data_IF_013741873417
#
_entry.id   IF_013741873417
#
_cell.length_a   1.000
_cell.length_b   1.000
_cell.length_c   1.000
_cell.angle_alpha   90.00
_cell.angle_beta   90.00
_cell.angle_gamma   90.00
#
_symmetry.space_group_name_H-M   'P 1'
#
loop_
_entity.id
_entity.type
_entity.pdbx_description
1 polymer ?
#
# COMPACT_ATOMS: atom_id res chain seq x y z
N UNK A 1 -19.63 -71.84 -53.26
CA UNK A 1 -19.83 -70.27 -53.41
C UNK A 1 -20.49 -69.71 -52.48
N UNK A 2 -19.45 -69.53 -51.56
CA UNK A 2 -19.10 -68.69 -50.17
C UNK A 2 -18.28 -67.90 -49.38
N UNK A 3 -16.61 -68.22 -50.37
CA UNK A 3 -15.75 -67.59 -49.52
C UNK A 3 -15.18 -66.33 -49.85
N UNK A 4 -16.00 -65.70 -51.31
CA UNK A 4 -15.64 -64.27 -51.59
C UNK A 4 -16.73 -63.04 -50.00
N UNK A 5 -17.50 -63.85 -49.53
CA UNK A 5 -18.08 -63.12 -48.68
C UNK A 5 -17.86 -61.93 -47.68
N UNK A 6 -17.09 -63.50 -47.04
CA UNK A 6 -15.52 -63.03 -45.70
C UNK A 6 -14.55 -62.23 -46.00
N UNK A 7 -14.22 -62.54 -47.25
CA UNK A 7 -12.93 -61.78 -47.96
C UNK A 7 -13.47 -60.28 -47.73
N UNK A 8 -14.71 -60.07 -48.57
CA UNK A 8 -15.14 -58.61 -49.03
C UNK A 8 -15.68 -58.26 -47.49
N UNK A 9 -16.28 -58.49 -46.09
CA UNK A 9 -16.37 -57.89 -45.41
C UNK A 9 -15.15 -57.69 -44.65
N UNK A 10 -13.79 -58.84 -44.27
CA UNK A 10 -12.91 -57.88 -43.89
C UNK A 10 -11.84 -57.14 -44.43
N UNK A 11 -11.91 -57.28 -45.88
CA UNK A 11 -11.38 -55.74 -46.53
C UNK A 11 -11.70 -54.85 -46.17
N UNK A 12 -13.36 -54.62 -46.37
CA UNK A 12 -13.78 -53.06 -46.12
C UNK A 12 -13.64 -53.15 -44.71
N UNK A 13 -13.75 -53.88 -43.38
CA UNK A 13 -13.27 -52.98 -42.41
C UNK A 13 -11.74 -52.61 -42.29
N UNK A 14 -10.95 -53.67 -42.84
CA UNK A 14 -9.34 -52.68 -42.53
C UNK A 14 -9.07 -51.69 -43.64
N UNK A 15 -9.77 -51.66 -44.95
CA UNK A 15 -9.95 -50.15 -45.23
C UNK A 15 -10.76 -49.00 -44.53
N UNK A 16 -12.21 -49.68 -43.74
CA UNK A 16 -12.93 -48.42 -42.86
C UNK A 16 -11.88 -48.10 -41.18
N UNK A 17 -10.81 -48.95 -41.15
CA UNK A 17 -10.57 -48.43 -39.72
C UNK A 17 -8.65 -47.43 -40.34
N UNK A 18 -8.55 -48.30 -41.69
CA UNK A 18 -7.50 -47.21 -42.10
C UNK A 18 -7.74 -45.53 -42.29
N UNK A 19 -9.30 -45.60 -42.72
CA UNK A 19 -9.51 -44.35 -43.38
C UNK A 19 -10.56 -43.52 -41.88
N UNK A 20 -10.43 -44.33 -40.99
CA UNK A 20 -10.97 -43.73 -39.40
C UNK A 20 -9.59 -43.31 -38.80
N UNK A 21 -8.27 -43.82 -39.10
CA UNK A 21 -7.29 -43.28 -38.45
C UNK A 21 -6.66 -42.53 -39.20
N UNK A 22 -7.37 -41.69 -40.41
CA UNK A 22 -6.48 -40.75 -41.50
C UNK A 22 -7.06 -39.48 -41.28
N UNK A 23 -8.80 -39.47 -40.37
CA UNK A 23 -9.32 -38.84 -40.31
C UNK A 23 -9.37 -37.75 -39.15
N UNK A 24 -8.59 -38.04 -37.89
CA UNK A 24 -8.62 -37.84 -36.73
C UNK A 24 -6.98 -36.74 -36.49
N UNK A 25 -6.93 -35.88 -37.63
CA UNK A 25 -5.47 -34.98 -37.48
C UNK A 25 -5.11 -34.35 -38.29
N UNK A 26 -5.77 -33.13 -38.11
CA UNK A 26 -5.69 -31.48 -38.33
C UNK A 26 -6.57 -31.17 -38.12
N UNK A 27 -6.52 -30.48 -36.65
CA UNK A 27 -7.16 -29.18 -36.51
C UNK A 27 -5.70 -27.83 -37.10
N UNK A 28 -5.72 -27.97 -38.40
CA UNK A 28 -5.31 -26.64 -38.84
C UNK A 28 -5.96 -25.31 -38.32
N UNK A 29 -5.12 -24.85 -37.71
CA UNK A 29 -5.15 -23.13 -36.90
C UNK A 29 -6.05 -22.46 -38.43
N UNK A 30 -7.05 -22.58 -38.47
CA UNK A 30 -8.04 -21.95 -39.81
C UNK A 30 -7.94 -20.77 -39.59
N UNK A 31 -7.31 -19.82 -38.73
CA UNK A 31 -7.14 -18.59 -38.30
C UNK A 31 -5.89 -17.89 -37.63
N UNK A 32 -5.14 -16.72 -37.84
CA UNK A 32 -4.14 -16.07 -37.24
C UNK A 32 -4.82 -15.71 -35.88
N UNK A 33 -4.37 -16.33 -35.22
CA UNK A 33 -4.09 -15.87 -33.31
C UNK A 33 -3.94 -14.21 -33.71
N UNK A 34 -4.80 -13.10 -33.82
CA UNK A 34 -5.02 -12.10 -33.50
C UNK A 34 -5.36 -11.47 -32.48
N UNK A 35 -5.53 -11.88 -31.77
CA UNK A 35 -6.17 -11.80 -29.75
C UNK A 35 -4.58 -11.32 -29.13
N UNK A 36 -3.04 -11.38 -29.88
CA UNK A 36 -1.85 -11.05 -28.94
C UNK A 36 -2.16 -11.91 -27.52
N UNK A 37 -2.82 -12.55 -27.54
CA UNK A 37 -2.95 -13.41 -26.41
C UNK A 37 -1.74 -14.78 -26.55
N UNK A 38 -0.66 -15.05 -25.97
CA UNK A 38 0.25 -15.88 -25.67
C UNK A 38 -0.56 -16.73 -24.56
N UNK A 39 -1.02 -17.71 -24.63
CA UNK A 39 -1.09 -18.96 -24.02
C UNK A 39 -0.18 -19.19 -23.56
N UNK A 40 0.60 -18.70 -22.54
CA UNK A 40 1.80 -19.11 -21.66
C UNK A 40 1.01 -20.06 -20.13
N UNK A 41 1.36 -21.24 -19.61
CA UNK A 41 1.14 -21.55 -18.50
C UNK A 41 1.27 -20.39 -17.34
N UNK A 42 -0.05 -20.32 -16.57
CA UNK A 42 0.18 -19.10 -15.62
C UNK A 42 1.27 -19.38 -14.79
N UNK A 43 1.93 -18.76 -15.28
CA UNK A 43 3.50 -18.64 -13.82
C UNK A 43 3.50 -17.47 -12.98
N UNK A 44 2.09 -17.18 -13.08
CA UNK A 44 2.34 -16.23 -11.90
C UNK A 44 2.66 -15.11 -11.91
N UNK A 45 2.98 -14.21 -13.23
CA UNK A 45 3.26 -13.33 -13.43
C UNK A 45 2.49 -12.34 -12.50
N UNK A 46 0.92 -11.81 -13.16
CA UNK A 46 0.40 -11.09 -12.37
C UNK A 46 -0.12 -10.90 -10.94
N UNK A 47 0.27 -12.21 -10.34
CA UNK A 47 0.27 -12.30 -8.57
C UNK A 47 1.90 -11.53 -8.44
N UNK A 48 2.48 -11.49 -9.01
CA UNK A 48 4.20 -11.87 -8.42
C UNK A 48 4.22 -9.72 -8.77
N UNK A 49 3.52 -9.49 -9.96
CA UNK A 49 3.49 -8.26 -10.03
C UNK A 49 3.07 -7.30 -8.83
N UNK A 50 1.64 -7.55 -8.72
CA UNK A 50 1.06 -7.04 -7.76
C UNK A 50 1.41 -7.29 -6.25
N UNK A 51 1.97 -8.70 -5.84
CA UNK A 51 2.59 -8.58 -4.82
C UNK A 51 3.77 -7.35 -4.11
N UNK A 52 4.78 -7.29 -5.31
CA UNK A 52 5.83 -6.30 -5.62
C UNK A 52 5.26 -4.94 -5.88
N UNK A 53 4.42 -4.35 -6.12
CA UNK A 53 3.37 -3.20 -6.13
C UNK A 53 3.17 -3.09 -4.66
N UNK A 54 2.20 -4.05 -4.01
CA UNK A 54 2.23 -3.68 -2.47
C UNK A 54 3.30 -3.45 -1.71
N UNK A 55 4.69 -4.13 -1.64
CA UNK A 55 6.11 -3.77 -1.04
C UNK A 55 6.34 -2.77 -1.40
N UNK A 56 6.08 -2.07 -2.83
CA UNK A 56 6.83 -1.19 -2.93
C UNK A 56 5.75 0.19 -2.69
N UNK A 57 4.56 0.05 -2.15
CA UNK A 57 3.81 0.83 -1.41
C UNK A 57 4.32 0.69 0.14
N UNK A 58 4.30 -0.35 0.68
CA UNK A 58 4.70 -0.54 1.98
C UNK A 58 6.23 0.21 2.42
N UNK A 59 6.90 -0.02 1.74
CA UNK A 59 8.11 0.81 1.51
C UNK A 59 8.01 2.54 1.20
N UNK A 60 7.43 2.88 0.20
CA UNK A 60 7.01 4.14 0.46
C UNK A 60 6.32 5.15 1.77
N UNK A 61 5.62 3.96 1.57
CA UNK A 61 4.28 4.53 3.06
C UNK A 61 5.15 4.36 4.20
N UNK A 62 5.71 3.93 4.82
CA UNK A 62 6.50 2.65 6.23
C UNK A 62 7.47 2.76 6.25
N UNK A 63 8.69 2.65 5.07
CA UNK A 63 9.92 2.25 5.69
C UNK A 63 10.88 3.67 5.68
N UNK A 64 11.34 3.95 6.88
CA UNK A 64 12.09 5.24 7.78
C UNK A 64 13.54 5.19 7.31
N UNK A 65 14.07 4.19 6.75
CA UNK A 65 15.54 4.12 6.19
C UNK A 65 16.47 3.83 7.53
N UNK A 66 16.21 4.00 9.15
CA UNK A 66 17.06 4.49 9.67
C UNK A 66 17.03 5.63 10.18
N UNK A 67 16.10 6.53 9.82
CA UNK A 67 16.17 8.00 10.14
C UNK A 67 15.73 8.45 11.14
N UNK A 68 15.48 7.64 11.97
CA UNK A 68 15.18 7.49 13.44
C UNK A 68 16.01 7.83 14.62
N UNK A 69 17.48 7.40 13.63
CA UNK A 69 19.11 8.08 14.29
C UNK A 69 19.20 10.23 14.42
N UNK A 70 18.05 9.87 13.03
CA UNK A 70 18.38 12.02 13.55
C UNK A 70 16.74 12.44 13.79
N UNK A 71 15.60 12.11 13.82
CA UNK A 71 14.56 12.54 14.00
C UNK A 71 13.76 11.84 15.95
N UNK A 72 14.80 11.27 15.91
CA UNK A 72 14.41 10.21 17.49
C UNK A 72 15.82 10.39 18.15
N UNK A 73 16.62 9.98 17.79
CA UNK A 73 17.88 10.17 18.42
C UNK A 73 18.95 11.59 18.65
N UNK A 74 18.71 11.71 17.15
CA UNK A 74 19.71 13.48 17.30
C UNK A 74 18.49 14.46 17.92
N UNK A 75 17.20 14.88 17.56
CA UNK A 75 15.87 15.89 17.31
C UNK A 75 15.32 15.56 18.72
N UNK A 76 15.02 14.37 19.14
CA UNK A 76 14.27 13.92 20.54
C UNK A 76 12.88 13.96 20.21
N UNK A 77 12.51 14.71 18.97
CA UNK A 77 10.92 14.88 18.29
C UNK A 77 10.05 14.07 19.17
N UNK A 78 10.54 12.66 18.88
CA UNK A 78 9.13 11.84 19.95
C UNK A 78 9.07 12.42 21.23
N UNK A 79 10.14 12.95 22.02
CA UNK A 79 9.29 14.24 23.73
C UNK A 79 8.65 14.91 23.31
N UNK A 80 8.49 15.69 22.04
CA UNK A 80 6.94 16.60 22.09
C UNK A 80 6.22 16.43 21.62
N UNK A 81 6.14 15.24 21.12
CA UNK A 81 4.94 14.56 20.77
C UNK A 81 3.73 14.06 21.80
N UNK A 82 4.24 13.94 22.95
CA UNK A 82 3.40 13.51 24.29
C UNK A 82 3.74 14.91 24.93
N UNK A 83 2.74 15.67 26.05
CA UNK A 83 2.91 15.99 26.73
C UNK A 83 3.38 15.87 28.08
N UNK A 84 4.31 16.85 28.67
CA UNK A 84 5.25 16.62 30.28
C UNK A 84 4.07 15.94 31.00
N UNK A 85 2.58 15.97 31.19
CA UNK A 85 2.29 15.19 32.29
C UNK A 85 2.06 13.24 31.86
N UNK A 86 2.56 12.97 30.68
CA UNK A 86 2.66 11.74 29.88
C UNK A 86 3.86 11.21 29.53
N UNK A 87 5.05 12.40 30.35
CA UNK A 87 6.46 11.70 30.30
C UNK A 87 7.05 12.06 28.83
N UNK A 88 6.69 12.92 28.55
CA UNK A 88 7.30 13.73 26.67
C UNK A 88 8.31 15.13 27.38
N UNK A 89 7.96 16.32 26.94
CA UNK A 89 8.07 17.80 27.15
C UNK A 89 7.36 18.88 26.25
N UNK A 90 7.01 19.68 27.01
CA UNK A 90 5.63 20.56 27.01
C UNK A 90 4.17 19.85 26.70
N UNK A 91 3.30 20.62 26.09
CA UNK A 91 1.90 20.43 25.86
C UNK A 91 1.78 19.22 25.40
N UNK A 92 2.82 18.50 23.97
CA UNK A 92 2.30 17.77 23.21
C UNK A 92 1.85 18.42 22.18
N UNK A 93 1.71 17.96 20.60
CA UNK A 93 1.48 18.07 19.80
C UNK A 93 -0.05 17.69 19.34
N UNK A 94 -1.10 18.71 19.28
CA UNK A 94 -2.42 18.52 18.72
C UNK A 94 -2.14 18.44 17.29
N UNK A 95 -3.89 17.69 16.80
CA UNK A 95 -3.98 17.67 15.07
C UNK A 95 -4.27 18.17 14.58
N UNK A 96 -4.16 19.78 15.01
CA UNK A 96 -4.06 21.07 14.55
C UNK A 96 -3.28 21.62 14.04
N UNK A 97 -2.28 21.13 15.06
CA UNK A 97 -1.26 21.53 15.28
C UNK A 97 0.01 21.07 14.30
N UNK A 98 0.11 20.14 14.00
CA UNK A 98 0.12 18.79 12.81
C UNK A 98 0.06 19.45 11.45
N UNK A 99 -1.29 19.74 11.26
CA UNK A 99 -1.93 19.97 10.15
C UNK A 99 -1.38 21.38 9.92
N UNK A 100 -0.94 22.64 10.71
CA UNK A 100 -0.71 23.69 10.65
C UNK A 100 1.04 23.45 10.33
N UNK A 101 1.62 22.12 10.79
CA UNK A 101 3.08 21.85 10.14
C UNK A 101 2.67 21.70 8.61
N UNK A 102 1.65 21.21 7.85
CA UNK A 102 1.47 20.80 6.40
C UNK A 102 1.65 19.05 6.50
N UNK A 103 1.68 18.86 7.79
CA UNK A 103 1.28 16.80 7.90
C UNK A 103 -0.23 16.69 7.47
N UNK A 104 -0.61 15.25 7.02
CA UNK A 104 -1.62 14.90 6.65
C UNK A 104 -2.31 13.97 7.20
N UNK A 105 -3.55 14.30 7.63
CA UNK A 105 -4.10 12.65 7.73
C UNK A 105 -4.89 12.23 6.81
N UNK A 106 -4.89 10.68 6.63
CA UNK A 106 -5.62 9.45 6.03
C UNK A 106 -6.85 9.19 7.02
N UNK A 107 -7.73 9.69 6.26
CA UNK A 107 -9.34 9.43 6.70
C UNK A 107 -9.17 7.42 6.58
N UNK A 108 -9.09 6.90 5.92
CA UNK A 108 -9.52 6.12 5.14
C UNK A 108 -9.02 4.66 5.62
N UNK A 109 -8.05 4.91 6.58
CA UNK A 109 -7.60 4.35 7.72
C UNK A 109 -8.18 4.15 9.36
N UNK A 110 -8.89 5.34 9.06
CA UNK A 110 -9.50 5.41 10.32
C UNK A 110 -10.73 4.76 10.81
N UNK A 111 -10.80 4.08 12.26
CA UNK A 111 -12.12 3.65 12.21
C UNK A 111 -13.34 4.91 12.08
N UNK A 112 -14.51 4.30 12.29
CA UNK A 112 -15.81 5.02 11.61
C UNK A 112 -15.80 6.20 12.96
N UNK A 113 -15.82 5.85 14.44
CA UNK A 113 -15.94 6.74 15.64
C UNK A 113 -14.56 7.90 15.41
N UNK A 114 -13.72 7.72 15.14
CA UNK A 114 -12.37 9.27 15.18
C UNK A 114 -12.71 9.43 13.83
N UNK A 115 -13.75 8.80 12.25
CA UNK A 115 -14.16 9.97 12.04
C UNK A 115 -14.93 10.80 11.63
N UNK A 116 -16.28 10.12 12.51
CA UNK A 116 -16.84 11.25 13.30
C UNK A 116 -16.67 12.40 14.46
N UNK A 117 -15.36 12.03 14.84
CA UNK A 117 -14.93 13.34 15.94
C UNK A 117 -14.12 13.84 15.63
N UNK A 118 -13.83 13.55 14.34
CA UNK A 118 -12.77 14.52 13.76
C UNK A 118 -13.60 15.52 12.78
N UNK A 119 -14.77 14.80 12.31
CA UNK A 119 -15.89 16.28 11.51
C UNK A 119 -16.47 16.82 12.57
N UNK A 120 -16.53 16.34 14.11
CA UNK A 120 -17.53 17.39 14.79
C UNK A 120 -16.24 18.65 15.42
N UNK A 121 -15.03 18.41 15.15
CA UNK A 121 -14.02 19.45 15.11
C UNK A 121 -13.46 19.71 16.28
N UNK A 122 -13.90 18.96 17.64
CA UNK A 122 -13.26 19.10 18.45
C UNK A 122 -11.93 18.33 19.09
N UNK A 123 -11.76 17.41 18.51
CA UNK A 123 -10.85 16.26 18.41
C UNK A 123 -10.09 17.01 17.93
N UNK A 124 -9.54 18.02 17.29
CA UNK A 124 -8.36 18.18 16.41
C UNK A 124 -7.23 19.26 17.70
N UNK A 125 -7.75 19.91 18.95
CA UNK A 125 -7.40 20.35 19.67
C UNK A 125 -6.80 19.64 20.98
N UNK A 126 -7.26 17.99 21.01
CA UNK A 126 -6.36 17.09 22.02
C UNK A 126 -5.48 16.55 21.09
N UNK A 127 -4.29 16.65 21.97
CA UNK A 127 -2.92 15.88 22.08
C UNK A 127 -2.59 14.54 21.80
N UNK A 128 -3.73 13.76 22.77
CA UNK A 128 -3.91 12.62 22.57
C UNK A 128 -3.96 12.15 21.55
N UNK A 129 -5.20 12.71 20.59
CA UNK A 129 -5.61 12.51 19.47
C UNK A 129 -4.72 12.10 18.08
N UNK A 130 -2.97 12.79 18.41
CA UNK A 130 -2.08 12.64 17.58
C UNK A 130 -1.74 11.68 17.85
N UNK A 131 -1.09 10.97 18.71
CA UNK A 131 -1.11 9.45 19.48
C UNK A 131 -1.93 8.28 18.77
N UNK A 132 -3.11 8.64 18.94
CA UNK A 132 -4.17 7.82 18.22
C UNK A 132 -3.97 7.60 16.65
N UNK A 133 -3.78 8.63 16.03
CA UNK A 133 -3.66 8.85 14.46
C UNK A 133 -2.20 8.13 14.14
N UNK A 134 -1.06 8.18 15.21
CA UNK A 134 0.03 7.98 14.41
C UNK A 134 0.48 6.20 15.07
N UNK A 135 -0.53 5.86 16.02
CA UNK A 135 -0.77 4.54 16.22
C UNK A 135 -1.26 3.49 15.07
N UNK A 136 -2.29 4.47 14.50
CA UNK A 136 -3.07 4.01 13.31
C UNK A 136 -2.18 4.15 11.60
N UNK A 137 -1.33 4.76 12.36
CA UNK A 137 -0.31 5.33 10.47
C UNK A 137 -1.06 6.13 9.81
N UNK A 138 -1.98 6.44 10.11
CA UNK A 138 -2.89 7.93 9.90
C UNK A 138 -2.42 8.95 9.28
N UNK A 139 -0.96 9.53 9.85
CA UNK A 139 -0.23 10.85 9.86
C UNK A 139 0.60 10.13 8.26
N UNK A 140 0.32 11.01 7.06
CA UNK A 140 0.83 10.72 5.89
C UNK A 140 2.28 11.14 6.02
N UNK A 141 3.45 9.69 6.02
CA UNK A 141 4.80 10.16 5.91
C UNK A 141 5.31 10.38 7.48
N UNK A 142 4.95 9.51 8.58
CA UNK A 142 5.50 10.15 9.92
C UNK A 142 5.14 8.47 10.38
N UNK A 143 6.39 7.54 10.86
CA UNK A 143 6.02 6.99 11.47
C UNK A 143 6.35 6.61 13.13
N UNK A 144 5.84 6.28 13.90
CA UNK A 144 5.88 5.98 15.48
C UNK A 144 6.08 4.18 15.96
N UNK A 145 7.04 3.96 16.16
CA UNK A 145 6.87 2.79 16.79
C UNK A 145 6.66 3.14 18.56
N UNK A 146 5.75 2.10 19.36
CA UNK A 146 5.50 2.32 20.36
C UNK A 146 6.14 1.50 21.11
N UNK A 147 6.38 0.85 22.59
CA UNK A 147 6.64 0.51 23.74
C UNK A 147 5.85 0.81 25.27
N UNK A 148 5.27 -0.37 25.47
CA UNK A 148 4.29 -0.19 26.77
C UNK A 148 3.43 0.60 26.77
N UNK A 149 2.89 1.51 25.13
CA UNK A 149 2.13 2.72 24.97
C UNK A 149 2.84 4.12 25.18
N UNK A 150 4.10 3.73 25.04
CA UNK A 150 5.04 4.93 24.72
C UNK A 150 5.72 5.40 23.35
N UNK A 151 6.05 6.10 23.12
CA UNK A 151 6.51 6.38 21.70
C UNK A 151 7.93 6.10 21.61
N UNK A 152 8.40 4.93 21.34
CA UNK A 152 10.08 4.37 21.74
C UNK A 152 10.68 5.47 20.47
N UNK A 153 10.30 5.49 18.98
CA UNK A 153 10.88 6.25 18.11
C UNK A 153 9.66 6.82 17.06
N UNK A 154 10.04 8.01 16.06
CA UNK A 154 9.50 8.51 15.48
C UNK A 154 10.74 8.60 13.89
N UNK A 155 10.05 8.09 12.90
CA UNK A 155 10.82 8.71 11.41
C UNK A 155 9.66 8.80 10.51
N UNK A 156 10.45 9.45 9.49
CA UNK A 156 9.68 9.89 8.50
C UNK A 156 9.96 8.83 6.92
N UNK A 157 8.58 9.50 6.15
CA UNK A 157 8.45 7.99 5.27
C UNK A 157 9.15 9.41 3.92
N UNK A 158 9.08 8.58 2.65
CA UNK A 158 9.16 9.23 1.32
C UNK A 158 7.91 9.91 1.00
N UNK A 159 6.39 9.04 1.90
CA UNK A 159 5.26 10.09 2.03
C UNK A 159 5.11 11.19 2.04
N UNK A 160 5.96 11.41 3.19
CA UNK A 160 5.82 12.80 4.12
C UNK A 160 5.80 14.05 2.83
N UNK A 161 6.47 13.77 1.93
CA UNK A 161 7.04 14.38 1.07
C UNK A 161 6.17 14.52 -0.50
N UNK A 162 5.99 13.25 -0.33
CA UNK A 162 5.54 12.50 -2.21
C UNK A 162 4.24 12.07 -2.01
N UNK A 163 3.37 12.53 -0.57
CA UNK A 163 2.23 12.00 -0.91
C UNK A 163 0.97 13.33 -0.10
N UNK A 164 0.07 13.38 -0.43
CA UNK A 164 -1.17 14.51 -0.09
C UNK A 164 -2.58 13.58 -0.31
N UNK A 165 -3.70 14.34 0.33
CA UNK A 165 -4.94 14.03 0.96
C UNK A 165 -6.04 14.80 -0.33
N UNK A 166 -6.78 14.15 -0.90
CA UNK A 166 -7.93 14.96 -1.54
C UNK A 166 -8.99 15.79 -1.35
N UNK A 167 -8.42 16.34 -0.08
CA UNK A 167 -8.98 17.73 0.20
C UNK A 167 -7.92 18.86 1.28
N UNK A 168 -8.12 19.96 0.95
CA UNK A 168 -7.38 20.98 1.54
C UNK A 168 -7.68 21.24 3.30
N UNK A 169 -8.73 20.55 3.90
CA UNK A 169 -8.14 20.65 4.84
C UNK A 169 -6.91 20.04 5.88
N UNK A 170 -6.64 19.17 4.58
CA UNK A 170 -4.83 18.42 5.05
C UNK A 170 -6.18 16.94 5.49
N UNK A 171 -6.95 16.89 5.97
CA UNK A 171 -7.58 15.63 6.40
C UNK A 171 -8.57 14.66 5.58
N UNK A 172 -8.01 13.84 4.96
CA UNK A 172 -8.91 12.99 3.26
C UNK A 172 -8.65 11.62 3.09
N UNK A 173 -8.40 11.52 1.95
CA UNK A 173 -8.15 10.27 0.87
C UNK A 173 -6.73 10.48 0.79
N UNK A 174 -6.09 9.41 1.02
CA UNK A 174 -4.51 9.40 0.32
C UNK A 174 -4.15 9.37 -0.65
N UNK A 175 -3.47 10.48 -1.54
CA UNK A 175 -3.09 10.25 -2.86
C UNK A 175 -1.48 10.11 -2.96
N UNK A 176 -0.91 8.79 -3.03
CA UNK A 176 0.54 8.91 -3.22
C UNK A 176 1.42 9.24 -4.86
N UNK A 177 2.13 9.93 -4.77
CA UNK A 177 2.87 10.05 -5.80
C UNK A 177 2.38 12.14 -6.35
N UNK A 178 1.63 12.28 -5.53
CA UNK A 178 1.69 13.50 -5.17
C UNK A 178 2.30 14.60 -4.36
N UNK A 179 3.04 15.67 -4.69
CA UNK A 179 3.51 16.43 -3.64
C UNK A 179 2.55 17.00 -2.47
N UNK A 180 3.48 17.07 -1.15
CA UNK A 180 3.32 17.79 -0.10
C UNK A 180 3.56 19.28 0.08
N UNK A 181 2.76 19.78 -0.73
CA UNK A 181 3.33 21.00 -1.43
C UNK A 181 3.25 22.46 0.24
N UNK A 182 2.79 21.71 1.35
CA UNK A 182 2.62 22.82 2.02
C UNK A 182 3.15 22.50 3.67
N UNK A 183 4.21 21.56 3.22
CA UNK A 183 4.98 20.44 4.61
C UNK A 183 6.16 21.57 4.82
N UNK A 184 6.15 21.98 5.93
CA UNK A 184 7.40 22.99 6.57
C UNK A 184 8.12 22.30 7.58
N UNK A 185 9.32 21.66 6.95
CA UNK A 185 10.09 20.61 7.58
C UNK A 185 10.69 21.41 8.20
N UNK A 186 10.92 23.25 8.12
CA UNK A 186 12.05 23.79 9.20
C UNK A 186 11.00 24.05 10.56
N UNK A 187 10.03 24.27 10.27
CA UNK A 187 9.25 24.37 11.50
C UNK A 187 9.05 23.11 12.06
N UNK A 188 8.75 22.00 11.63
CA UNK A 188 8.84 20.81 12.24
C UNK A 188 10.37 20.78 13.41
N UNK A 189 11.52 20.60 12.87
CA UNK A 189 12.87 20.79 13.00
C UNK A 189 12.79 21.74 14.39
N UNK A 190 12.51 23.04 13.89
CA UNK A 190 12.08 23.96 15.25
C UNK A 190 11.44 23.42 16.43
N UNK A 191 10.91 22.61 16.07
CA UNK A 191 10.01 21.51 17.86
C UNK A 191 11.22 20.92 18.92
N UNK A 192 12.28 20.57 18.27
CA UNK A 192 13.12 19.62 18.72
C UNK A 192 13.78 20.01 19.58
N UNK A 193 14.05 19.14 20.82
CA UNK A 193 14.59 19.76 22.05
C UNK A 193 15.97 19.77 21.88
N UNK A 194 16.73 19.00 20.78
CA UNK A 194 18.14 19.33 20.92
C UNK A 194 18.19 19.49 19.39
N UNK A 195 19.21 20.58 18.88
CA UNK A 195 19.18 21.23 17.98
C UNK A 195 21.26 21.39 17.73
N UNK A 196 21.98 20.87 18.83
CA UNK A 196 23.18 20.82 18.81
C UNK A 196 23.95 19.77 18.19
#
# INVERSE_FOLDING_TARGET
>A
MKKYSVLSVILLFVFGAVMFQCSTREKTREKPDESGSVKWPDLGINKHAEELLEKGHAVFRFETFGDEAFWTDKLKLHKVLVSAKHGGMGEGITPKQALDLGLKVDLTVLPEFLKQKIKEGKFLDDPFVTLELLKLNAVLGVVAKFDGGNIKSVGITCASCHSTVDSPSGIGSRLDGRANRDLNVGAIIALAPDLS
#
